data_IF_701407726519
#
_entry.id   IF_701407726519
#
_cell.length_a   1.000
_cell.length_b   1.000
_cell.length_c   1.000
_cell.angle_alpha   90.00
_cell.angle_beta   90.00
_cell.angle_gamma   90.00
#
_symmetry.space_group_name_H-M   'P 1'
#
loop_
_entity.id
_entity.type
_entity.pdbx_description
1 polymer ?
#
# COMPACT_ATOMS: atom_id res chain seq x y z
N UNK A 1 1.47 -19.86 -11.11
CA UNK A 1 1.43 -18.88 -10.00
C UNK A 1 0.04 -18.98 -9.98
N UNK A 2 -0.54 -18.81 -8.63
CA UNK A 2 -2.43 -17.96 -9.16
C UNK A 2 -1.94 -16.85 -7.52
N UNK A 3 -2.77 -16.30 -7.68
CA UNK A 3 -3.68 -15.43 -6.90
C UNK A 3 -4.69 -15.69 -6.42
N UNK A 4 -4.64 -15.70 -4.55
CA UNK A 4 -5.62 -16.23 -3.94
C UNK A 4 -6.64 -15.07 -3.48
N UNK A 5 -7.53 -14.32 -3.86
CA UNK A 5 -7.92 -12.80 -3.33
C UNK A 5 -8.93 -13.42 -1.82
N UNK A 6 -9.07 -12.18 -1.27
CA UNK A 6 -9.74 -12.06 -0.26
C UNK A 6 -10.37 -10.64 -0.33
N UNK A 7 -11.36 -9.98 0.65
CA UNK A 7 -11.97 -8.52 0.30
C UNK A 7 -10.95 -7.51 1.74
N UNK A 8 -11.38 -6.56 1.44
CA UNK A 8 -10.74 -5.63 2.49
C UNK A 8 -11.42 -5.73 4.09
N UNK A 9 -12.67 -6.45 3.98
CA UNK A 9 -13.42 -6.42 4.97
C UNK A 9 -12.73 -8.18 5.89
N UNK A 10 -12.20 -8.80 5.17
CA UNK A 10 -11.77 -10.36 5.36
C UNK A 10 -10.55 -9.97 5.76
N UNK A 11 -9.77 -9.08 5.37
CA UNK A 11 -8.23 -8.79 5.36
C UNK A 11 -8.00 -7.90 7.03
N UNK A 12 -9.23 -7.32 7.33
CA UNK A 12 -9.18 -6.35 8.19
C UNK A 12 -9.79 -6.81 9.64
N UNK A 13 -10.36 -7.51 9.99
CA UNK A 13 -11.43 -8.46 10.90
C UNK A 13 -11.64 -7.73 12.05
N UNK A 14 -10.28 -7.59 12.56
CA UNK A 14 -9.62 -6.90 13.73
C UNK A 14 -9.97 -5.34 14.32
N UNK A 15 -8.97 -5.04 12.94
CA UNK A 15 -9.12 -3.63 12.63
C UNK A 15 -10.12 -2.70 12.58
N UNK A 16 -11.57 -3.14 11.62
CA UNK A 16 -12.74 -2.66 11.91
C UNK A 16 -13.63 -2.26 12.35
N UNK A 17 -13.23 -2.62 13.58
CA UNK A 17 -13.72 -2.66 14.70
C UNK A 17 -13.71 -1.06 15.88
N UNK A 18 -12.61 -0.67 15.30
CA UNK A 18 -12.30 0.84 15.55
C UNK A 18 -12.97 2.23 14.79
N UNK A 19 -13.51 2.96 14.84
CA UNK A 19 -14.22 3.92 14.84
C UNK A 19 -13.33 4.84 13.84
N UNK A 20 -13.02 4.88 12.81
CA UNK A 20 -13.16 6.15 12.09
C UNK A 20 -13.34 7.36 12.40
N UNK A 21 -12.44 8.40 12.53
CA UNK A 21 -13.02 9.61 12.72
C UNK A 21 -14.25 10.08 11.17
N UNK A 22 -14.91 11.19 11.55
CA UNK A 22 -15.46 11.75 10.46
C UNK A 22 -14.81 12.79 9.83
N UNK A 23 -13.88 12.94 10.19
CA UNK A 23 -13.11 14.06 9.53
C UNK A 23 -11.91 13.43 8.52
N UNK A 24 -12.03 11.95 8.90
CA UNK A 24 -11.05 10.76 7.76
C UNK A 24 -11.64 10.69 7.21
N UNK A 25 -12.81 10.19 7.42
CA UNK A 25 -14.21 9.89 5.96
C UNK A 25 -14.10 11.10 5.34
N UNK A 26 -14.78 11.98 5.41
CA UNK A 26 -14.50 13.27 4.97
C UNK A 26 -13.07 13.30 3.78
N UNK A 27 -11.94 13.89 4.41
CA UNK A 27 -10.84 13.66 3.65
C UNK A 27 -10.53 12.50 2.66
N UNK A 28 -10.90 11.77 2.96
CA UNK A 28 -11.30 10.30 1.87
C UNK A 28 -12.31 10.59 1.17
N UNK A 29 -13.23 10.25 1.33
CA UNK A 29 -14.46 10.77 0.34
C UNK A 29 -14.05 12.21 -1.22
N UNK A 30 -13.30 12.95 0.04
CA UNK A 30 -12.83 14.17 -1.15
C UNK A 30 -11.58 13.73 -2.17
N UNK A 31 -10.77 13.39 -1.82
CA UNK A 31 -9.39 12.95 -2.17
C UNK A 31 -10.17 11.55 -2.82
N UNK A 32 -10.72 10.68 -2.37
CA UNK A 32 -10.76 9.58 -3.88
C UNK A 32 -11.50 9.87 -5.09
N UNK A 33 -13.17 10.50 -4.43
CA UNK A 33 -14.17 11.66 -5.81
C UNK A 33 -12.91 12.31 -7.00
N UNK A 34 -12.22 13.41 -6.40
CA UNK A 34 -11.35 13.52 -7.02
C UNK A 34 -10.08 13.09 -7.77
N UNK A 35 -9.25 11.86 -7.11
CA UNK A 35 -9.01 10.62 -7.96
C UNK A 35 -9.59 10.02 -9.16
N UNK A 36 -11.04 9.92 -8.75
CA UNK A 36 -12.05 9.25 -9.64
C UNK A 36 -12.13 9.93 -10.81
N UNK A 37 -12.65 11.35 -10.28
CA UNK A 37 -12.85 12.82 -12.05
C UNK A 37 -11.55 12.36 -12.68
N UNK A 38 -10.51 12.72 -12.24
CA UNK A 38 -9.60 12.56 -13.16
C UNK A 38 -9.26 11.17 -14.23
N UNK A 39 -8.85 10.14 -13.48
CA UNK A 39 -9.36 9.12 -14.00
C UNK A 39 -10.39 8.64 -15.63
N UNK A 40 -11.76 9.26 -14.56
CA UNK A 40 -12.77 8.69 -15.96
C UNK A 40 -12.38 10.26 -16.99
N UNK A 41 -11.40 11.31 -16.92
CA UNK A 41 -11.04 11.94 -17.87
C UNK A 41 -10.39 11.07 -19.19
N UNK A 42 -9.06 10.40 -18.03
CA UNK A 42 -8.11 9.88 -18.36
C UNK A 42 -8.73 8.30 -19.32
N UNK A 43 -9.44 8.00 -18.76
CA UNK A 43 -9.93 6.71 -19.66
C UNK A 43 -10.91 6.96 -20.70
N UNK A 44 -11.60 8.44 -21.25
CA UNK A 44 -12.30 9.25 -22.09
C UNK A 44 -10.94 9.74 -23.47
N UNK A 45 -9.81 10.11 -22.69
CA UNK A 45 -8.68 10.90 -23.54
C UNK A 45 -7.63 10.21 -23.23
N UNK A 46 -7.18 8.23 -24.16
CA UNK A 46 -6.46 8.06 -23.45
C UNK A 46 -4.71 8.35 -24.04
N UNK A 47 -4.86 9.13 -25.16
CA UNK A 47 -3.63 9.54 -25.94
C UNK A 47 -3.48 10.79 -25.38
N UNK A 48 -4.38 11.59 -24.52
CA UNK A 48 -3.87 13.37 -24.28
C UNK A 48 -3.00 12.92 -22.58
N UNK A 49 -2.83 12.26 -22.26
CA UNK A 49 -2.66 11.98 -20.60
C UNK A 49 -1.25 10.80 -20.69
N UNK A 50 -0.06 10.70 -20.17
CA UNK A 50 0.72 10.42 -19.80
C UNK A 50 0.50 9.19 -18.63
N UNK A 51 1.29 7.93 -18.53
CA UNK A 51 1.41 7.53 -17.30
C UNK A 51 1.52 7.83 -16.17
N UNK A 52 2.58 8.77 -16.42
CA UNK A 52 3.28 9.26 -15.52
C UNK A 52 2.69 10.70 -14.35
N UNK A 53 1.33 10.74 -15.50
CA UNK A 53 0.13 11.69 -14.46
C UNK A 53 -0.59 10.94 -13.71
N UNK A 54 -1.01 9.99 -14.13
CA UNK A 54 -1.65 8.59 -13.31
C UNK A 54 -1.23 8.15 -12.04
N UNK A 55 0.39 8.15 -12.22
CA UNK A 55 1.24 8.08 -10.67
C UNK A 55 1.13 9.12 -10.35
N UNK A 56 1.21 10.05 -10.54
CA UNK A 56 1.16 11.60 -9.81
C UNK A 56 -0.48 11.61 -9.17
N UNK A 57 -1.26 11.36 -10.24
CA UNK A 57 -2.42 11.50 -8.95
C UNK A 57 -2.91 10.68 -7.78
N UNK A 58 -2.41 9.24 -8.32
CA UNK A 58 -2.51 8.31 -7.15
C UNK A 58 -1.51 8.30 -6.22
N UNK A 59 -0.48 8.88 -6.51
CA UNK A 59 0.16 9.41 -4.87
C UNK A 59 -0.14 10.83 -4.38
N UNK A 60 -0.59 11.65 -5.48
CA UNK A 60 -1.54 12.75 -4.39
C UNK A 60 -2.61 12.51 -3.53
N UNK A 61 -3.20 11.53 -3.96
CA UNK A 61 -4.30 10.52 -3.61
C UNK A 61 -3.94 9.70 -2.23
N UNK A 62 -3.04 9.25 -2.46
CA UNK A 62 -2.42 8.18 -1.16
C UNK A 62 -1.58 9.55 -0.22
N UNK A 63 -0.76 10.62 -0.60
CA UNK A 63 -0.24 11.39 0.39
C UNK A 63 -1.44 12.15 1.06
N UNK A 64 -2.28 12.80 0.39
CA UNK A 64 -3.03 14.07 0.82
C UNK A 64 -4.57 13.14 1.71
N UNK A 65 -4.44 11.76 1.65
CA UNK A 65 -5.63 11.26 2.53
C UNK A 65 -5.00 10.50 4.06
N UNK A 66 -3.40 10.46 3.53
CA UNK A 66 -2.82 8.79 5.12
C UNK A 66 -1.53 9.40 5.23
N UNK A 67 -0.50 10.11 4.24
CA UNK A 67 0.89 9.77 4.43
C UNK A 67 1.88 11.25 4.33
N UNK A 68 0.82 12.28 4.35
CA UNK A 68 1.29 13.84 4.08
C UNK A 68 2.58 14.12 5.27
N UNK A 69 1.81 13.94 6.32
CA UNK A 69 2.58 13.73 7.62
C UNK A 69 3.95 12.89 8.44
N UNK A 70 3.84 11.83 7.74
CA UNK A 70 4.16 10.70 8.49
C UNK A 70 4.75 10.02 7.36
N UNK A 71 4.74 9.88 6.29
CA UNK A 71 5.44 8.94 5.13
C UNK A 71 5.74 9.69 4.20
N UNK A 72 7.32 9.64 3.33
CA UNK A 72 7.25 9.93 1.76
C UNK A 72 6.94 8.79 0.84
N UNK A 73 6.11 9.65 -0.35
CA UNK A 73 5.35 8.89 -1.37
C UNK A 73 6.48 9.54 -2.75
N UNK A 74 7.10 8.92 -3.44
CA UNK A 74 7.50 9.05 -4.37
C UNK A 74 7.91 8.14 -5.75
N UNK A 75 7.95 8.26 -6.50
CA UNK A 75 8.52 7.58 -7.76
C UNK A 75 10.07 7.51 -7.59
N UNK A 76 10.30 5.94 -7.50
CA UNK A 76 11.94 6.05 -7.56
C UNK A 76 12.43 5.27 -8.25
N UNK A 77 13.32 5.85 -9.00
CA UNK A 77 14.23 5.48 -10.06
C UNK A 77 12.96 4.96 -11.09
N UNK A 78 13.28 3.67 -11.70
CA UNK A 78 12.36 2.98 -12.14
C UNK A 78 10.85 2.59 -12.08
N UNK A 79 10.84 2.54 -10.74
CA UNK A 79 9.66 2.16 -9.45
C UNK A 79 8.75 3.00 -9.89
N UNK A 80 7.33 2.92 -10.31
CA UNK A 80 6.18 3.48 -10.32
C UNK A 80 5.74 4.42 -9.11
N UNK A 81 5.56 4.13 -7.77
CA UNK A 81 5.64 4.46 -6.67
C UNK A 81 6.01 3.49 -5.63
N UNK A 82 6.93 4.10 -4.64
CA UNK A 82 7.15 3.80 -3.26
C UNK A 82 6.64 4.21 -1.89
N UNK A 83 6.52 4.19 -1.20
CA UNK A 83 5.73 4.52 0.42
C UNK A 83 7.01 4.17 1.08
N UNK A 84 7.75 4.90 2.08
CA UNK A 84 9.05 4.97 2.86
C UNK A 84 8.42 4.86 4.07
N UNK A 85 8.92 4.41 4.82
CA UNK A 85 8.50 3.47 6.13
C UNK A 85 8.89 5.10 6.99
N UNK A 86 9.42 6.63 6.86
CA UNK A 86 9.73 7.31 7.33
C UNK A 86 9.11 8.97 6.47
N UNK A 87 9.45 10.26 7.11
CA UNK A 87 8.71 11.06 6.39
C UNK A 87 9.70 11.83 4.93
N UNK A 88 10.72 11.08 5.00
CA UNK A 88 12.05 11.39 3.61
C UNK A 88 12.65 10.36 3.43
N UNK A 89 12.97 10.23 2.07
CA UNK A 89 13.16 9.16 0.90
C UNK A 89 14.37 8.41 1.50
N UNK A 90 15.30 8.82 2.43
CA UNK A 90 16.50 8.37 2.93
C UNK A 90 16.15 6.86 3.41
N UNK A 91 15.29 6.61 4.20
CA UNK A 91 14.77 5.87 5.29
C UNK A 91 14.31 4.64 4.33
N UNK A 92 13.99 3.38 4.76
CA UNK A 92 13.64 2.11 3.51
C UNK A 92 12.60 2.28 3.49
N UNK A 93 12.07 1.34 1.86
CA UNK A 93 10.99 1.61 1.27
C UNK A 93 10.15 0.84 1.92
N UNK A 94 8.59 0.71 2.18
CA UNK A 94 7.97 -0.36 3.17
C UNK A 94 6.74 -0.87 2.18
N UNK A 95 6.72 -0.07 1.26
CA UNK A 95 5.88 -0.55 -0.04
C UNK A 95 5.91 -0.17 -1.16
N UNK A 96 6.02 -1.10 -2.40
CA UNK A 96 6.17 -1.10 -3.28
C UNK A 96 4.91 -0.98 -4.29
N UNK A 97 4.35 -0.09 -5.04
CA UNK A 97 3.18 0.21 -5.91
C UNK A 97 3.18 -0.24 -7.20
N UNK A 98 3.35 -0.88 -8.16
CA UNK A 98 3.19 -0.66 -9.30
C UNK A 98 1.77 -0.65 -10.03
N UNK A 99 1.65 0.58 -11.00
CA UNK A 99 0.25 1.41 -11.41
C UNK A 99 0.12 1.46 -12.58
N UNK A 100 -0.52 0.68 -13.23
CA UNK A 100 -0.82 0.27 -14.87
C UNK A 100 -2.11 1.24 -15.53
N UNK A 101 -2.52 1.46 -16.37
CA UNK A 101 -3.56 2.72 -16.93
C UNK A 101 -4.24 2.02 -16.78
N UNK A 102 -5.55 1.94 -16.44
CA UNK A 102 -6.92 1.59 -16.48
C UNK A 102 -7.02 0.41 -18.01
N UNK A 103 -6.67 1.61 -18.98
CA UNK A 103 -6.76 0.88 -20.78
C UNK A 103 -5.85 -0.10 -20.55
N UNK A 104 -4.68 -0.14 -20.01
CA UNK A 104 -3.65 -1.47 -20.08
C UNK A 104 -4.22 -2.39 -19.85
N UNK A 105 -5.07 -3.20 -20.14
CA UNK A 105 -5.44 -4.63 -19.97
C UNK A 105 -4.71 -5.42 -20.09
N UNK A 106 -3.86 -5.52 -21.32
CA UNK A 106 -2.52 -6.64 -21.91
C UNK A 106 -1.83 -6.88 -21.06
N UNK A 107 -1.49 -5.68 -19.82
CA UNK A 107 -0.08 -5.68 -19.23
C UNK A 107 -0.30 -5.54 -17.69
N UNK A 108 -1.44 -5.29 -17.01
CA UNK A 108 -2.75 -5.49 -15.73
C UNK A 108 -2.83 -7.82 -15.53
N UNK A 109 -2.69 -7.46 -14.19
CA UNK A 109 -3.14 -8.70 -13.30
C UNK A 109 -4.60 -9.09 -13.71
N UNK A 110 -4.80 -10.27 -13.49
CA UNK A 110 -6.18 -10.67 -13.25
C UNK A 110 -6.14 -11.70 -12.26
N UNK A 111 -7.37 -11.67 -11.70
CA UNK A 111 -7.43 -13.39 -10.10
C UNK A 111 -6.85 -14.25 -11.27
N UNK A 112 -7.78 -14.82 -12.17
CA UNK A 112 -6.91 -15.61 -13.23
C UNK A 112 -6.02 -16.20 -14.16
N UNK A 113 -5.71 -14.83 -14.10
CA UNK A 113 -4.19 -14.64 -15.02
C UNK A 113 -3.27 -13.16 -14.65
N UNK A 114 -2.44 -14.07 -13.37
CA UNK A 114 -1.26 -13.06 -12.90
C UNK A 114 -0.25 -12.93 -13.56
N UNK A 115 -0.04 -13.86 -14.66
CA UNK A 115 1.36 -14.06 -15.27
C UNK A 115 1.25 -12.63 -16.37
N UNK A 116 1.28 -11.42 -15.46
CA UNK A 116 1.33 -10.42 -16.50
C UNK A 116 2.10 -9.38 -16.23
N UNK A 117 2.80 -8.02 -17.26
CA UNK A 117 4.33 -7.38 -16.94
C UNK A 117 3.83 -6.14 -15.99
N UNK A 118 3.04 -6.08 -15.20
CA UNK A 118 2.69 -5.71 -13.65
C UNK A 118 3.16 -6.78 -12.62
N UNK A 119 3.90 -8.13 -12.35
CA UNK A 119 3.48 -8.77 -11.67
C UNK A 119 5.08 -9.02 -12.19
N UNK A 120 5.84 -9.21 -13.23
CA UNK A 120 7.34 -8.99 -13.86
C UNK A 120 7.77 -7.56 -13.37
N UNK A 121 7.52 -6.32 -13.30
CA UNK A 121 7.92 -5.40 -13.16
C UNK A 121 7.41 -5.31 -11.56
N UNK A 122 6.63 -5.77 -10.63
CA UNK A 122 6.66 -5.83 -9.07
C UNK A 122 8.05 -6.95 -8.54
N UNK A 123 8.02 -7.91 -9.40
CA UNK A 123 8.78 -9.18 -8.79
C UNK A 123 10.28 -8.61 -9.05
N UNK A 124 10.78 -7.97 -9.98
CA UNK A 124 12.05 -7.27 -10.35
C UNK A 124 12.75 -5.95 -9.27
N UNK A 125 11.32 -4.81 -8.95
CA UNK A 125 11.40 -3.75 -7.78
C UNK A 125 11.30 -4.62 -6.60
N UNK A 126 10.94 -5.32 -6.88
CA UNK A 126 10.66 -6.58 -5.25
C UNK A 126 12.39 -7.03 -4.93
N UNK A 127 13.08 -7.53 -6.22
CA UNK A 127 13.92 -8.06 -6.18
C UNK A 127 15.67 -7.16 -5.65
N UNK A 128 15.20 -6.04 -7.34
CA UNK A 128 16.00 -4.58 -6.34
C UNK A 128 16.19 -4.30 -4.99
N UNK A 129 15.20 -4.23 -4.29
CA UNK A 129 15.17 -3.43 -3.18
C UNK A 129 15.69 -4.60 -1.95
N UNK A 130 15.10 -6.04 -2.37
CA UNK A 130 15.49 -7.09 -1.56
C UNK A 130 17.43 -7.52 -1.10
N UNK A 131 17.49 -7.23 -2.55
CA UNK A 131 19.37 -7.99 -3.12
C UNK A 131 20.20 -6.59 -3.34
N UNK A 132 19.77 -5.22 -4.08
CA UNK A 132 20.56 -4.64 -4.21
C UNK A 132 21.32 -3.49 -3.06
N UNK A 133 19.66 -3.20 -2.37
CA UNK A 133 19.71 -2.36 -1.50
C UNK A 133 19.99 -2.55 -0.38
N UNK A 134 19.20 -4.04 -0.07
CA UNK A 134 19.58 -4.76 1.02
C UNK A 134 18.29 -4.75 2.03
N UNK A 135 17.30 -4.13 1.70
CA UNK A 135 16.09 -3.89 2.24
C UNK A 135 15.49 -5.22 2.74
N UNK A 136 15.24 -4.81 4.04
CA UNK A 136 14.47 -6.25 4.71
C UNK A 136 12.94 -5.60 5.24
N UNK A 137 12.82 -5.11 5.21
CA UNK A 137 11.48 -4.28 6.23
C UNK A 137 10.40 -3.64 5.13
N UNK A 138 10.11 -4.51 3.82
CA UNK A 138 9.07 -4.04 2.84
C UNK A 138 8.44 -4.79 3.27
N UNK A 139 6.59 -4.21 3.49
CA UNK A 139 5.60 -4.93 4.52
C UNK A 139 4.61 -5.27 3.51
N UNK A 140 4.55 -4.76 2.17
CA UNK A 140 3.39 -5.15 1.06
C UNK A 140 3.88 -4.12 0.17
N UNK A 141 3.50 -5.20 -0.97
CA UNK A 141 3.69 -5.33 -2.84
C UNK A 141 2.33 -4.80 -3.14
N UNK A 142 2.23 -4.22 -3.89
CA UNK A 142 0.73 -3.32 -4.11
C UNK A 142 0.81 -3.36 -6.21
N UNK A 143 -0.12 -4.36 -6.61
CA UNK A 143 -0.61 -3.54 -8.39
C UNK A 143 -1.71 -3.33 -8.15
N UNK A 144 -2.00 -2.02 -8.92
CA UNK A 144 -3.11 -1.08 -9.68
C UNK A 144 -3.15 -0.75 -10.81
N UNK A 145 -4.49 -0.96 -11.62
CA UNK A 145 -4.82 0.17 -12.54
C UNK A 145 -5.52 1.33 -11.93
N UNK A 146 -5.65 1.76 -10.85
CA UNK A 146 -6.22 2.43 -10.03
C UNK A 146 -7.51 1.79 -9.26
N UNK A 147 -8.72 1.60 -10.53
CA UNK A 147 -9.72 1.01 -10.61
C UNK A 147 -9.41 -0.80 -9.56
N UNK A 148 -8.78 -1.23 -10.27
CA UNK A 148 -8.66 -2.72 -9.26
C UNK A 148 -7.07 -2.76 -8.65
N UNK A 149 -7.32 -3.20 -7.36
CA UNK A 149 -6.11 -3.15 -6.47
C UNK A 149 -5.85 -4.44 -5.84
N UNK A 150 -4.95 -5.35 -6.02
CA UNK A 150 -3.87 -6.31 -5.43
C UNK A 150 -2.84 -5.95 -4.80
N UNK A 151 -3.03 -6.49 -3.33
CA UNK A 151 -2.24 -5.98 -1.68
C UNK A 151 -1.73 -7.31 -1.68
N UNK A 152 -0.44 -7.37 -1.79
CA UNK A 152 0.05 -8.89 -1.50
C UNK A 152 1.16 -8.53 -0.27
N UNK A 153 1.22 -9.25 0.96
CA UNK A 153 2.10 -9.36 2.10
C UNK A 153 3.60 -10.02 1.51
N UNK A 154 4.53 -8.89 1.56
CA UNK A 154 5.76 -9.12 1.28
C UNK A 154 6.51 -10.67 1.66
N UNK A 155 6.34 -10.86 2.59
CA UNK A 155 6.57 -12.32 3.06
C UNK A 155 6.16 -13.64 1.82
N UNK A 156 5.45 -13.59 1.21
CA UNK A 156 4.51 -14.21 0.13
C UNK A 156 5.95 -13.99 -0.77
N UNK A 157 6.22 -12.57 -1.28
CA UNK A 157 7.25 -12.73 -2.00
C UNK A 157 8.45 -12.71 -1.37
N UNK A 158 8.65 -13.04 -0.35
CA UNK A 158 10.10 -13.87 0.29
C UNK A 158 10.12 -15.08 0.23
N UNK A 159 9.13 -15.91 0.20
CA UNK A 159 8.78 -17.25 0.77
C UNK A 159 8.99 -18.00 -0.74
N UNK A 160 8.30 -17.37 -1.92
CA UNK A 160 8.25 -17.89 -3.28
C UNK A 160 8.82 -17.08 -4.09
N UNK A 161 9.10 -16.07 -4.23
CA UNK A 161 9.99 -15.30 -5.08
C UNK A 161 11.67 -15.05 -4.71
N UNK A 162 12.12 -14.88 -3.64
CA UNK A 162 13.32 -14.47 -3.10
C UNK A 162 14.20 -15.80 -3.13
N UNK A 163 13.59 -16.78 -2.34
CA UNK A 163 14.14 -18.10 -1.94
C UNK A 163 13.76 -18.74 -2.81
N UNK A 164 13.52 -18.84 -4.01
CA UNK A 164 13.53 -19.53 -5.60
C UNK A 164 14.69 -19.43 -5.81
N UNK A 165 14.99 -20.47 -6.07
CA UNK A 165 16.64 -20.70 -6.83
C UNK A 165 16.89 -20.14 -7.96
N UNK A 166 15.80 -20.48 -9.10
CA UNK A 166 16.15 -20.27 -10.62
C UNK A 166 15.40 -18.57 -10.89
N UNK A 167 14.22 -18.35 -10.16
CA UNK A 167 14.30 -16.84 -10.05
C UNK A 167 15.37 -15.82 -9.46
N UNK A 168 16.11 -15.92 -8.81
CA UNK A 168 17.29 -15.87 -7.70
C UNK A 168 18.69 -15.69 -9.05
N UNK A 169 18.51 -16.73 -9.46
CA UNK A 169 19.38 -17.28 -10.63
C UNK A 169 19.46 -15.93 -11.60
N UNK A 170 17.99 -16.19 -12.32
CA UNK A 170 17.48 -14.93 -13.28
C UNK A 170 18.23 -14.06 -12.87
N UNK A 171 17.68 -13.62 -11.89
CA UNK A 171 18.25 -12.18 -11.59
C UNK A 171 19.20 -11.87 -11.65
N UNK A 172 20.56 -12.61 -10.96
CA UNK A 172 21.83 -12.39 -11.22
C UNK A 172 22.35 -12.46 -12.64
N UNK A 173 22.05 -13.68 -13.24
CA UNK A 173 22.20 -13.41 -14.86
C UNK A 173 21.93 -11.69 -15.42
N UNK A 174 20.35 -11.12 -14.90
CA UNK A 174 20.09 -10.26 -15.46
C UNK A 174 21.29 -8.71 -14.64
N UNK A 175 22.00 -8.66 -13.94
CA UNK A 175 22.84 -7.74 -12.81
C UNK A 175 23.98 -8.24 -13.70
N UNK A 176 24.65 -9.05 -13.66
CA UNK A 176 26.01 -9.59 -13.98
C UNK A 176 25.96 -9.60 -15.11
N UNK A 177 25.41 -9.75 -16.27
CA UNK A 177 25.15 -9.67 -17.59
C UNK A 177 24.93 -8.28 -18.56
N UNK A 178 24.31 -7.24 -17.40
CA UNK A 178 23.47 -5.84 -18.08
C UNK A 178 22.39 -6.36 -18.62
N UNK A 179 21.38 -7.47 -18.54
CA UNK A 179 20.28 -7.58 -19.45
C UNK A 179 19.14 -6.59 -19.17
N UNK A 180 18.39 -6.45 -20.43
CA UNK A 180 17.63 -5.82 -20.23
C UNK A 180 16.59 -5.84 -19.21
N UNK A 181 15.58 -5.36 -19.40
CA UNK A 181 13.80 -5.84 -18.71
C UNK A 181 13.08 -6.56 -19.71
N UNK A 182 13.29 -6.06 -20.59
CA UNK A 182 12.56 -6.96 -21.56
C UNK A 182 13.30 -8.52 -21.70
N UNK A 183 14.77 -8.57 -21.38
CA UNK A 183 14.80 -9.88 -21.33
C UNK A 183 14.41 -10.43 -19.92
N UNK A 184 14.35 -9.87 -18.54
CA UNK A 184 13.79 -10.35 -17.50
C UNK A 184 12.56 -10.99 -17.24
N UNK A 185 11.64 -9.65 -18.55
CA UNK A 185 10.07 -10.06 -18.16
C UNK A 185 9.68 -11.39 -19.27
N UNK A 186 10.69 -11.72 -20.45
CA UNK A 186 10.23 -12.58 -20.89
C UNK A 186 10.42 -13.88 -20.05
N UNK A 187 11.87 -14.23 -19.04
CA UNK A 187 12.14 -15.31 -18.62
C UNK A 187 11.67 -15.77 -17.40
N UNK A 188 11.19 -14.45 -16.68
CA UNK A 188 10.97 -14.93 -15.71
C UNK A 188 8.95 -15.01 -16.06
N UNK A 189 8.13 -14.95 -16.77
CA UNK A 189 7.25 -14.88 -17.63
C UNK A 189 7.20 -17.00 -17.96
N UNK A 190 8.25 -17.70 -18.47
CA UNK A 190 8.33 -18.71 -18.33
C UNK A 190 8.16 -19.28 -17.28
N UNK A 191 9.41 -18.96 -15.87
CA UNK A 191 9.40 -19.41 -14.82
C UNK A 191 8.08 -19.34 -13.79
N UNK A 192 7.17 -18.22 -13.76
CA UNK A 192 5.42 -17.80 -13.54
C UNK A 192 4.80 -18.78 -13.86
N UNK A 193 4.70 -19.01 -15.19
CA UNK A 193 3.97 -20.51 -15.87
C UNK A 193 3.86 -21.67 -15.52
N UNK A 194 5.39 -21.98 -14.89
CA UNK A 194 5.54 -23.35 -14.18
C UNK A 194 5.71 -23.67 -12.78
N UNK A 195 5.41 -22.58 -11.81
CA UNK A 195 5.28 -22.88 -10.77
C UNK A 195 4.26 -22.67 -10.39
N UNK A 196 3.80 -24.06 -9.26
CA UNK A 196 2.34 -23.89 -8.57
C UNK A 196 2.55 -23.79 -7.30
N UNK A 197 2.62 -22.32 -7.27
CA UNK A 197 2.55 -21.67 -6.08
C UNK A 197 0.92 -20.89 -5.85
N UNK A 198 0.18 -20.32 -4.99
CA UNK A 198 -0.96 -19.56 -4.29
C UNK A 198 0.22 -18.42 -3.43
N UNK A 199 -0.26 -17.40 -3.90
CA UNK A 199 -0.15 -15.96 -3.25
C UNK A 199 -1.54 -15.48 -2.73
N UNK A 200 -1.68 -15.33 -1.44
CA UNK A 200 -3.02 -14.89 -1.02
C UNK A 200 -2.64 -12.89 -1.20
N UNK A 201 -4.09 -12.38 -1.84
CA UNK A 201 -3.78 -11.00 -2.04
C UNK A 201 -4.87 -10.74 -1.42
N UNK A 202 -5.04 -9.07 -0.95
CA UNK A 202 -6.34 -8.63 -0.73
C UNK A 202 -7.01 -7.99 -2.33
N UNK A 203 -7.85 -8.16 -2.43
CA UNK A 203 -8.73 -7.42 -4.07
C UNK A 203 -9.68 -7.03 -3.63
N UNK A 204 -10.06 -5.75 -4.10
CA UNK A 204 -10.79 -5.13 -4.41
C UNK A 204 -10.97 -4.03 -6.01
N UNK A 205 -12.36 -3.49 -6.72
CA UNK A 205 -12.11 -2.56 -7.11
C UNK A 205 -13.09 -1.41 -6.69
N UNK A 206 -12.26 -0.17 -6.89
CA UNK A 206 -12.62 1.07 -5.99
C UNK A 206 -14.31 1.32 -7.22
N UNK A 207 -14.30 1.07 -8.12
CA UNK A 207 -15.85 1.80 -8.33
C UNK A 207 -16.92 1.22 -8.32
N UNK A 208 -16.82 -0.09 -7.27
CA UNK A 208 -17.90 -0.99 -6.52
C UNK A 208 -18.34 0.56 -5.59
N UNK A 209 -17.77 1.41 -5.39
CA UNK A 209 -18.16 2.24 -4.00
C UNK A 209 -18.44 3.57 -4.77
N UNK A 210 -18.57 4.02 -6.15
CA UNK A 210 -18.55 5.28 -6.75
C UNK A 210 -20.44 5.64 -6.25
N UNK A 211 -21.05 4.75 -5.52
CA UNK A 211 -22.23 5.23 -5.11
C UNK A 211 -22.50 5.84 -4.42
N UNK A 212 -21.31 4.73 -3.18
CA UNK A 212 -21.81 5.38 -1.81
C UNK A 212 -20.61 6.64 -1.67
N UNK A 213 -19.55 6.44 -2.39
CA UNK A 213 -18.92 7.92 -2.47
C UNK A 213 -19.73 8.98 -2.87
N UNK A 214 -19.84 9.30 -4.00
CA UNK A 214 -21.25 10.49 -4.23
C UNK A 214 -22.42 10.71 -3.60
N UNK A 215 -23.09 9.62 -2.87
CA UNK A 215 -24.09 10.16 -2.25
C UNK A 215 -24.11 10.98 -1.09
N UNK A 216 -25.41 11.57 -0.28
CA UNK A 216 -25.48 12.59 0.60
C UNK A 216 -26.15 12.14 2.07
N UNK A 217 -25.91 10.69 1.96
CA UNK A 217 -26.56 9.62 3.24
C UNK A 217 -25.35 9.33 3.90
N UNK A 218 -25.01 9.86 5.15
CA UNK A 218 -23.83 9.43 6.04
C UNK A 218 -24.14 7.92 6.83
N UNK A 219 -25.01 7.64 6.67
CA UNK A 219 -25.35 6.24 7.29
C UNK A 219 -24.67 5.15 5.90
N UNK A 220 -24.17 4.87 5.07
CA UNK A 220 -24.15 4.59 3.60
C UNK A 220 -22.49 4.58 3.99
N UNK A 221 -21.78 5.99 4.73
CA UNK A 221 -20.24 5.70 4.37
C UNK A 221 -19.26 4.70 5.37
N UNK A 222 -20.47 3.84 6.22
CA UNK A 222 -19.94 2.59 6.85
C UNK A 222 -19.53 1.58 6.18
N UNK A 223 -19.80 1.23 4.78
CA UNK A 223 -19.33 0.81 3.59
C UNK A 223 -17.84 0.89 3.42
N UNK A 224 -17.70 2.17 3.30
CA UNK A 224 -16.23 2.63 2.32
C UNK A 224 -15.46 2.35 3.96
N UNK A 225 -15.87 2.10 5.17
CA UNK A 225 -14.65 1.93 6.22
C UNK A 225 -13.69 0.99 5.97
N UNK A 226 -13.48 -0.41 5.41
CA UNK A 226 -12.98 -1.14 4.85
C UNK A 226 -11.85 -0.80 4.39
N UNK A 227 -12.66 0.17 2.86
CA UNK A 227 -11.47 0.77 1.79
C UNK A 227 -10.56 1.99 2.40
N UNK A 228 -11.17 2.56 2.93
CA UNK A 228 -10.56 3.74 4.01
C UNK A 228 -9.47 2.94 4.84
N UNK A 229 -9.50 1.88 5.12
CA UNK A 229 -8.77 1.45 6.23
C UNK A 229 -7.38 0.68 5.91
N UNK A 230 -7.79 -0.02 4.23
CA UNK A 230 -6.74 -1.20 3.57
C UNK A 230 -6.03 -0.13 3.26
N UNK A 231 -5.86 0.86 2.85
CA UNK A 231 -5.22 1.52 2.26
C UNK A 231 -4.19 2.67 3.21
N UNK A 232 -5.07 2.27 4.65
CA UNK A 232 -4.14 3.34 5.42
C UNK A 232 -2.66 2.64 5.93
N UNK A 233 -1.75 3.73 6.55
CA UNK A 233 -0.31 2.97 6.96
C UNK A 233 -0.52 1.88 8.07
N UNK A 234 -1.52 2.15 9.18
CA UNK A 234 -1.84 0.85 9.72
C UNK A 234 -1.74 -0.69 9.10
N UNK A 235 -2.69 -0.70 7.86
CA UNK A 235 -2.58 -2.05 6.84
C UNK A 235 -1.20 -1.99 6.20
N UNK A 236 -0.98 -1.02 5.08
CA UNK A 236 0.62 -0.65 3.81
C UNK A 236 1.27 -1.24 4.85
N UNK A 237 1.72 -0.28 5.98
CA UNK A 237 3.07 -0.24 6.78
C UNK A 237 3.28 -1.37 7.92
N UNK A 238 2.19 -1.93 8.24
CA UNK A 238 1.88 -2.91 9.23
C UNK A 238 2.50 -1.73 10.79
N UNK A 239 1.79 -0.98 10.91
CA UNK A 239 1.94 0.16 12.16
C UNK A 239 1.35 -0.59 13.12
N UNK A 240 1.63 -0.84 14.44
CA UNK A 240 0.32 -1.40 15.10
C UNK A 240 -0.39 -0.14 15.79
N UNK A 241 -1.61 -0.35 15.88
CA UNK A 241 -2.78 0.37 16.29
C UNK A 241 -2.97 0.59 17.89
N UNK A 242 -3.19 1.28 18.13
CA UNK A 242 -2.96 1.67 19.37
C UNK A 242 -4.09 0.91 20.26
N UNK A 243 -4.97 0.08 19.63
CA UNK A 243 -5.73 -1.17 20.48
C UNK A 243 -4.49 -2.01 21.00
N UNK A 244 -3.07 -1.98 20.96
CA UNK A 244 -2.55 -2.96 20.96
C UNK A 244 -2.37 -2.64 22.87
N UNK A 245 -3.01 -3.48 23.67
CA UNK A 245 -3.86 -3.47 24.74
C UNK A 245 -2.51 -2.45 25.95
N UNK A 246 -1.22 -2.09 25.39
CA UNK A 246 -0.09 -1.77 26.04
C UNK A 246 -0.11 -0.11 25.70
N UNK A 247 -0.88 0.44 25.00
CA UNK A 247 -0.36 2.06 24.35
C UNK A 247 -0.84 2.99 25.15
N UNK A 248 -0.55 3.97 25.56
CA UNK A 248 -1.35 4.85 26.56
C UNK A 248 -1.45 6.00 25.91
N UNK A 249 -2.90 6.57 26.09
CA UNK A 249 -3.25 7.68 24.89
C UNK A 249 -3.02 8.70 26.30
N UNK A 250 -2.25 9.54 25.49
CA UNK A 250 -1.44 10.76 26.74
C UNK A 250 -1.77 11.66 27.04
N UNK A 251 -3.29 12.08 26.44
CA UNK A 251 -4.03 13.29 26.43
C UNK A 251 -5.05 12.82 27.49
N UNK A 252 -5.71 11.85 27.33
CA UNK A 252 -6.45 11.26 28.42
C UNK A 252 -5.54 10.92 29.52
N UNK A 253 -4.08 10.29 29.97
CA UNK A 253 -3.56 10.25 30.88
C UNK A 253 -3.67 11.61 31.36
N UNK A 254 -3.21 12.89 30.99
CA UNK A 254 -2.61 13.79 31.06
C UNK A 254 -4.40 14.74 31.89
N UNK A 255 -5.02 14.23 31.26
CA UNK A 255 -6.27 14.80 32.03
C UNK A 255 -6.80 14.32 32.76
N UNK A 256 -6.88 12.65 33.10
CA UNK A 256 -6.72 11.94 34.26
C UNK A 256 -6.49 12.38 35.59
N UNK A 257 -4.98 12.79 34.98
CA UNK A 257 -4.29 13.27 36.16
C UNK A 257 -4.56 14.39 36.71
N UNK A 258 -5.32 15.12 35.52
CA UNK A 258 -5.58 16.98 36.09
C UNK A 258 -6.93 16.42 37.34
N UNK A 259 -7.95 15.88 36.77
CA UNK A 259 -9.09 15.49 37.71
C UNK A 259 -8.62 14.97 38.95
N UNK A 260 -7.70 13.94 39.19
CA UNK A 260 -7.69 12.85 40.05
C UNK A 260 -6.59 14.11 41.11
N UNK A 261 -6.10 15.30 40.87
CA UNK A 261 -5.48 16.13 41.37
C UNK A 261 -3.79 16.26 41.32
N UNK A 262 -3.40 15.50 40.07
CA UNK A 262 -1.95 14.88 40.04
C UNK A 262 -1.64 15.51 38.70
N UNK A 263 -0.14 15.90 38.82
CA UNK A 263 0.49 15.90 37.44
C UNK A 263 1.76 14.98 37.59
N UNK A 264 2.10 15.13 36.36
CA UNK A 264 3.57 13.99 36.24
C UNK A 264 5.26 15.62 35.86
N UNK A 265 5.76 15.40 37.23
CA UNK A 265 7.34 16.24 36.80
C UNK A 265 8.26 14.96 36.88
N UNK A 266 8.96 15.84 36.43
CA UNK A 266 10.24 15.58 36.22
C UNK A 266 11.77 15.67 37.84
N UNK A 267 11.96 14.59 38.17
CA UNK A 267 12.94 14.48 39.33
C UNK A 267 14.69 13.70 38.73
N UNK A 268 15.27 14.61 38.90
CA UNK A 268 16.20 14.28 37.47
C UNK A 268 16.28 13.77 36.39
N UNK A 269 16.58 12.20 36.22
CA UNK A 269 16.86 10.99 35.22
C UNK A 269 15.19 10.87 34.98
N UNK A 270 14.41 10.89 36.38
CA UNK A 270 12.80 9.97 36.66
C UNK A 270 11.63 11.05 36.67
N UNK A 271 10.87 10.15 35.64
CA UNK A 271 9.24 10.76 35.70
C UNK A 271 8.56 10.39 37.00
N UNK A 272 7.91 11.18 37.88
CA UNK A 272 7.23 11.06 39.09
C UNK A 272 5.87 11.87 39.11
N UNK A 273 5.18 11.25 39.67
CA UNK A 273 3.59 11.83 39.58
C UNK A 273 3.51 12.07 40.99
N UNK A 274 3.40 13.55 41.04
CA UNK A 274 3.08 14.32 42.51
C UNK A 274 1.51 14.85 42.41
N UNK A 275 0.95 15.30 43.96
CA UNK A 275 0.06 16.04 43.89
C UNK A 275 0.31 17.48 43.52
N UNK A 276 -0.89 18.15 42.47
CA UNK A 276 -0.27 19.51 42.48
C UNK A 276 -0.80 20.06 43.94
#
# INVERSE_FOLDING_TARGET
MKLITQTPKKALKAFLKQKSLRSEIDVFKTNLIALLDKISVIEKRPKDESEEHLKNDLRDFLRDTYYKDTNAINTKDRKDLVIHLGKTTDTEVGVIIEAKRPTNINEMVSVDNPNKKALHELILYYLDERINVGNNQLKKLVITNVNEWYIIDSNYFDKHIYRNTQIKKLYETKINDKKDNPFFYEEIAKIIQTIDVEIPCVYFDIREYDTVLRNNKKEDDRELSALLKILSPQHLLKIATPNDSNSLNERFYKELLHIIGLEEAREGTKNIIRRK
#
